data_IF_528330119836
#
_entry.id   IF_528330119836
#
_cell.length_a   1.000
_cell.length_b   1.000
_cell.length_c   1.000
_cell.angle_alpha   90.00
_cell.angle_beta   90.00
_cell.angle_gamma   90.00
#
_symmetry.space_group_name_H-M   'P 1'
#
loop_
_entity.id
_entity.type
_entity.pdbx_description
1 polymer ?
#
# COMPACT_ATOMS: atom_id res chain seq x y z
N UNK A 1 -1.58 -6.96 4.86
CA UNK A 1 -0.20 -6.12 4.50
C UNK A 1 0.16 -5.22 5.60
N UNK A 2 1.53 -5.12 5.56
CA UNK A 2 2.19 -4.07 6.97
C UNK A 2 2.58 -2.93 5.78
N UNK A 3 2.09 -2.00 6.27
CA UNK A 3 2.09 -0.31 5.28
C UNK A 3 2.81 0.68 6.14
N UNK A 4 4.22 1.06 5.65
CA UNK A 4 4.42 2.38 6.86
C UNK A 4 4.40 3.40 6.36
N UNK A 5 4.26 4.14 7.01
CA UNK A 5 3.71 5.82 6.67
C UNK A 5 5.70 6.60 6.31
N UNK A 6 5.39 7.06 5.26
CA UNK A 6 7.03 7.67 4.95
C UNK A 6 7.03 9.19 5.36
N UNK A 7 6.32 9.24 6.30
CA UNK A 7 6.26 10.51 7.48
C UNK A 7 6.62 10.45 8.73
N UNK A 8 5.77 9.74 9.50
CA UNK A 8 6.22 9.13 11.25
C UNK A 8 6.72 8.05 11.10
N UNK A 9 6.71 7.45 10.15
CA UNK A 9 6.91 5.95 10.13
C UNK A 9 6.60 4.93 11.15
N UNK A 10 5.13 4.94 11.56
CA UNK A 10 4.08 4.21 12.05
C UNK A 10 3.52 3.12 10.95
N UNK A 11 3.78 1.92 11.51
CA UNK A 11 3.21 0.87 10.70
C UNK A 11 1.80 0.12 10.87
N UNK A 12 1.06 0.30 10.42
CA UNK A 12 -0.77 0.04 9.62
C UNK A 12 -0.32 -1.71 9.69
N UNK A 13 -1.60 -2.52 9.82
CA UNK A 13 -1.87 -3.51 9.15
C UNK A 13 -3.59 -3.44 8.51
N UNK A 14 -2.84 -2.91 6.90
CA UNK A 14 -4.25 -3.14 6.34
C UNK A 14 -4.93 -4.63 5.80
N UNK A 15 -5.97 -5.19 5.86
CA UNK A 15 -6.26 -6.02 5.66
C UNK A 15 -6.23 -6.61 3.74
N UNK A 16 -5.79 -7.82 3.65
CA UNK A 16 -5.63 -8.25 2.51
C UNK A 16 -6.03 -8.01 1.41
N UNK A 17 -7.49 -8.01 1.79
CA UNK A 17 -8.73 -7.99 0.44
C UNK A 17 -8.90 -7.02 0.66
N UNK A 18 -8.78 -5.54 0.96
CA UNK A 18 -8.94 -4.54 1.10
C UNK A 18 -7.44 -4.04 0.24
N UNK A 19 -6.44 -4.41 0.43
CA UNK A 19 -5.63 -3.83 -0.34
C UNK A 19 -6.10 -4.76 -1.73
N UNK A 20 -6.16 -6.09 -1.90
CA UNK A 20 -6.46 -6.71 -3.55
C UNK A 20 -6.76 -5.76 -3.94
N UNK A 21 -8.33 -4.98 -3.18
CA UNK A 21 -9.79 -4.60 -4.06
C UNK A 21 -9.48 -3.19 -4.47
N UNK A 22 -8.48 -2.55 -3.91
CA UNK A 22 -8.08 -1.26 -4.64
C UNK A 22 -7.15 -1.02 -5.84
N UNK A 23 -6.07 -2.59 -5.41
CA UNK A 23 -4.63 -3.02 -7.07
C UNK A 23 -5.71 -3.40 -7.99
N UNK A 24 -6.98 -4.20 -7.73
CA UNK A 24 -7.98 -4.65 -9.09
C UNK A 24 -8.54 -3.55 -9.63
N UNK A 25 -8.77 -2.15 -9.05
CA UNK A 25 -9.85 -1.18 -9.52
C UNK A 25 -8.62 -0.10 -9.74
N UNK A 26 -7.64 0.10 -9.35
CA UNK A 26 -6.87 0.63 -10.19
C UNK A 26 -6.07 0.79 -11.68
N UNK A 27 -6.97 1.01 -12.52
CA UNK A 27 -6.37 0.48 -13.99
C UNK A 27 -4.98 1.28 -14.33
N UNK A 28 -4.56 2.53 -13.33
CA UNK A 28 -3.63 3.10 -13.49
C UNK A 28 -2.10 2.64 -13.78
N UNK A 29 -1.26 2.94 -13.09
CA UNK A 29 0.13 2.88 -13.23
C UNK A 29 0.62 1.18 -12.36
N UNK A 30 0.62 0.49 -12.93
CA UNK A 30 0.78 -1.02 -12.33
C UNK A 30 3.03 -0.86 -11.49
N UNK A 31 3.62 0.04 -11.79
CA UNK A 31 4.47 0.16 -10.71
C UNK A 31 4.47 0.96 -9.52
N UNK A 32 2.95 1.03 -9.09
CA UNK A 32 2.56 2.35 -7.78
C UNK A 32 1.49 1.23 -7.21
N UNK A 33 2.45 0.94 -5.76
CA UNK A 33 0.79 -0.04 -5.01
C UNK A 33 -0.17 0.69 -5.29
N UNK A 34 -1.27 -0.05 -4.56
CA UNK A 34 -2.07 1.17 -3.80
C UNK A 34 -1.60 1.92 -1.98
N UNK A 35 -1.83 3.29 -2.34
CA UNK A 35 -1.41 3.78 -1.29
C UNK A 35 -2.03 4.16 -0.18
N UNK A 36 -2.46 3.97 1.13
CA UNK A 36 -3.31 4.91 2.28
C UNK A 36 -2.71 6.24 2.99
N UNK A 37 -3.52 6.68 3.24
CA UNK A 37 -3.15 7.98 4.26
C UNK A 37 -3.43 7.42 5.51
N UNK A 38 -2.00 7.55 5.98
CA UNK A 38 -1.62 7.76 7.62
C UNK A 38 -2.45 8.15 8.53
N UNK A 39 -3.12 7.24 9.56
CA UNK A 39 -4.39 8.07 10.62
C UNK A 39 -3.49 9.16 11.21
N UNK A 40 -2.39 8.98 11.78
CA UNK A 40 -1.74 9.90 12.50
C UNK A 40 -1.01 11.13 11.96
N UNK A 41 -0.94 11.01 11.04
CA UNK A 41 -0.47 12.38 10.34
C UNK A 41 -0.81 12.76 8.59
N UNK A 42 -1.30 11.78 8.10
CA UNK A 42 -2.08 12.61 7.30
C UNK A 42 -0.70 12.13 5.78
N UNK A 43 0.66 11.47 5.96
CA UNK A 43 1.53 11.45 4.59
C UNK A 43 0.78 9.68 4.46
N UNK A 44 1.71 9.69 2.79
CA UNK A 44 1.23 8.55 2.54
C UNK A 44 1.92 7.65 2.85
N UNK A 45 1.28 6.16 2.77
CA UNK A 45 1.65 5.08 3.42
C UNK A 45 1.86 3.99 1.95
N UNK A 46 3.41 3.05 2.38
CA UNK A 46 3.82 2.10 1.35
C UNK A 46 3.41 0.88 1.89
N UNK A 47 2.80 0.40 1.25
CA UNK A 47 3.30 -1.68 1.50
C UNK A 47 4.54 -1.91 1.85
N UNK A 48 5.22 -2.60 2.99
CA UNK A 48 6.65 -3.05 2.93
C UNK A 48 7.08 -4.28 2.02
N UNK A 49 6.44 -5.09 2.34
CA UNK A 49 6.12 -6.28 0.54
C UNK A 49 5.55 -6.63 0.51
N UNK A 50 5.00 -6.45 -0.63
CA UNK A 50 3.45 -6.88 -1.50
C UNK A 50 3.80 -7.28 -2.69
N UNK A 51 2.79 -8.27 -3.00
CA UNK A 51 3.00 -8.72 -4.57
C UNK A 51 1.52 -8.61 -5.30
N UNK A 52 1.57 -7.23 -5.90
CA UNK A 52 0.41 -7.16 -6.62
C UNK A 52 -0.32 -8.28 -7.54
N UNK A 53 -1.97 -7.63 -7.64
CA UNK A 53 -2.78 -8.54 -8.70
C UNK A 53 -2.05 -8.77 -10.05
N UNK A 54 -1.51 -8.37 -10.16
CA UNK A 54 -0.65 -8.21 -11.80
C UNK A 54 0.61 -8.86 -11.49
N UNK A 55 1.14 -9.26 -10.74
CA UNK A 55 2.35 -9.86 -10.42
C UNK A 55 3.74 -8.87 -9.78
N UNK A 56 3.38 -7.55 -9.89
CA UNK A 56 4.64 -6.61 -9.49
C UNK A 56 4.85 -6.97 -8.13
N UNK A 57 6.22 -6.61 -7.64
CA UNK A 57 6.77 -7.03 -6.35
C UNK A 57 7.07 -5.60 -5.41
N UNK A 58 6.75 -5.06 -4.69
CA UNK A 58 6.48 -3.66 -4.23
C UNK A 58 7.04 -3.79 -2.82
N UNK A 59 8.30 -3.47 -2.47
CA UNK A 59 9.68 -3.53 -1.33
C UNK A 59 9.98 -1.78 -1.52
N UNK A 60 9.89 -1.23 0.33
CA UNK A 60 10.44 -0.48 0.71
C UNK A 60 11.66 -0.66 1.95
#
# INVERSE_FOLDING_TARGET
IEYVCLGCKIVEKVPKEVVEYFDMMDDGDTSIPPRFSCESCGAEMYPKDYIGVHGEHYKI
#
